data_IF_357964482810
#
_entry.id   IF_357964482810
#
_cell.length_a   1.000
_cell.length_b   1.000
_cell.length_c   1.000
_cell.angle_alpha   90.00
_cell.angle_beta   90.00
_cell.angle_gamma   90.00
#
_symmetry.space_group_name_H-M   'P 1'
#
loop_
_entity.id
_entity.type
_entity.pdbx_description
1 polymer ?
#
# COMPACT_ATOMS: atom_id res chain seq x y z
N UNK A 1 -1.19 3.07 4.41
CA UNK A 1 -0.40 2.11 3.88
C UNK A 1 0.66 2.15 4.10
N UNK A 2 1.63 1.00 3.93
CA UNK A 2 3.03 0.64 4.32
C UNK A 2 2.85 -0.46 3.21
N UNK A 3 4.03 -0.35 2.53
CA UNK A 3 4.77 -1.28 1.65
C UNK A 3 5.86 -2.11 2.57
N UNK A 4 5.62 -3.65 3.18
CA UNK A 4 6.42 -4.36 4.22
C UNK A 4 7.39 -5.02 3.62
N UNK A 5 7.76 -5.04 2.10
CA UNK A 5 7.83 -6.17 0.88
C UNK A 5 8.90 -5.23 0.22
N UNK A 6 9.41 -3.94 -0.20
CA UNK A 6 10.35 -3.51 -0.81
C UNK A 6 11.51 -3.63 -0.98
N UNK A 7 12.39 -3.96 -1.65
CA UNK A 7 12.16 -4.03 -3.19
C UNK A 7 11.72 -5.55 -3.75
N UNK A 8 12.10 -6.33 -3.07
CA UNK A 8 10.85 -7.91 -2.25
C UNK A 8 10.74 -8.57 -1.33
N UNK A 9 9.67 -8.90 -1.27
CA UNK A 9 8.99 -9.74 -0.09
C UNK A 9 10.26 -10.87 0.52
N UNK A 10 10.82 -11.61 -0.64
CA UNK A 10 12.61 -12.73 0.09
C UNK A 10 13.73 -11.53 0.16
N UNK A 11 13.86 -10.01 -0.05
CA UNK A 11 14.89 -9.52 0.59
C UNK A 11 14.25 -7.95 0.75
N UNK A 12 13.41 -7.64 1.79
CA UNK A 12 12.58 -6.40 2.08
C UNK A 12 13.95 -5.28 2.61
N UNK A 13 14.77 -5.14 2.17
CA UNK A 13 15.67 -4.07 2.73
C UNK A 13 15.24 -2.92 2.44
N UNK A 14 14.10 -2.04 1.76
CA UNK A 14 13.39 -0.89 1.34
C UNK A 14 12.29 -0.69 2.41
N UNK A 15 11.94 -2.28 3.43
CA UNK A 15 10.78 -2.52 4.04
C UNK A 15 10.10 -1.02 4.46
N UNK A 16 8.48 -0.58 4.62
CA UNK A 16 7.43 0.19 5.49
C UNK A 16 7.92 1.32 4.38
N UNK A 17 7.96 1.74 3.41
CA UNK A 17 7.17 2.65 2.32
C UNK A 17 6.24 3.16 2.63
N UNK A 18 5.95 4.55 3.32
CA UNK A 18 4.73 4.73 3.20
C UNK A 18 4.04 5.07 2.07
N UNK A 19 2.85 4.80 1.28
CA UNK A 19 2.12 5.12 0.90
C UNK A 19 0.73 6.00 0.98
N UNK A 20 0.57 5.80 1.95
CA UNK A 20 -0.75 6.61 2.66
C UNK A 20 -0.75 6.89 4.16
N UNK A 21 -0.62 8.03 5.20
CA UNK A 21 -0.74 8.39 6.18
C UNK A 21 -1.72 9.47 6.02
N UNK A 22 -2.88 9.21 7.03
CA UNK A 22 -4.28 10.33 6.70
C UNK A 22 -4.04 10.21 8.72
N UNK A 23 -4.74 11.36 8.93
CA UNK A 23 -5.26 11.62 10.39
C UNK A 23 -6.65 11.96 10.18
N UNK A 24 -7.16 12.36 11.59
CA UNK A 24 -8.39 13.19 11.92
C UNK A 24 -9.57 12.52 11.69
N UNK A 25 -9.49 10.98 11.64
CA UNK A 25 -10.46 10.07 11.01
C UNK A 25 -11.55 10.35 11.95
N UNK A 26 -12.76 10.58 11.77
CA UNK A 26 -14.20 9.98 12.42
C UNK A 26 -15.06 9.32 11.91
N UNK A 27 -15.99 8.78 11.86
CA UNK A 27 -16.99 8.25 11.80
C UNK A 27 -18.18 9.39 10.65
N UNK A 28 -18.42 9.22 9.72
CA UNK A 28 -19.30 10.16 8.64
C UNK A 28 -20.31 10.22 9.13
N UNK A 29 -20.58 11.28 9.47
CA UNK A 29 -22.25 12.08 9.10
C UNK A 29 -22.86 12.18 8.36
N UNK A 30 -22.41 11.82 7.35
CA UNK A 30 -22.87 12.17 5.89
C UNK A 30 -23.80 10.75 5.58
N UNK A 31 -25.07 11.36 5.04
CA UNK A 31 -26.32 10.15 5.29
C UNK A 31 -25.98 9.35 4.23
N UNK A 32 -25.00 9.66 3.27
CA UNK A 32 -24.44 8.83 2.09
C UNK A 32 -22.93 7.87 1.78
N UNK A 33 -22.63 8.35 3.44
CA UNK A 33 -21.44 7.39 3.43
C UNK A 33 -21.19 5.94 4.07
N UNK A 34 -22.70 5.56 4.27
CA UNK A 34 -22.91 4.21 4.31
C UNK A 34 -22.54 3.24 3.42
N UNK A 35 -21.74 2.17 4.26
CA UNK A 35 -21.46 1.00 3.19
C UNK A 35 -22.05 0.12 2.43
N UNK A 36 -23.47 0.09 1.41
CA UNK A 36 -24.37 -1.07 1.42
C UNK A 36 -25.64 -0.62 1.92
N UNK A 37 -26.63 -1.16 1.02
CA UNK A 37 -28.01 -1.20 1.62
C UNK A 37 -28.11 -2.18 2.41
N UNK A 38 -27.43 -2.18 3.81
CA UNK A 38 -27.58 -2.65 5.00
C UNK A 38 -28.61 -2.54 5.74
N UNK A 39 -29.71 -3.05 6.29
CA UNK A 39 -30.62 -2.51 7.25
C UNK A 39 -29.57 -1.97 8.69
N UNK A 40 -30.46 -0.86 8.75
CA UNK A 40 -30.01 -0.07 10.01
C UNK A 40 -29.03 -0.48 11.18
N UNK A 41 -29.27 -2.03 11.74
CA UNK A 41 -28.40 -2.99 12.25
C UNK A 41 -27.21 -3.27 11.94
N UNK A 42 -26.66 -3.07 10.79
CA UNK A 42 -25.59 -4.01 10.01
C UNK A 42 -24.89 -2.78 9.22
N UNK A 43 -25.37 -1.27 9.10
CA UNK A 43 -24.84 -0.07 8.57
C UNK A 43 -23.47 0.23 8.66
N UNK A 44 -22.37 -0.38 8.01
CA UNK A 44 -21.24 -0.02 8.41
C UNK A 44 -20.70 1.50 7.98
N UNK A 45 -21.01 2.59 8.98
CA UNK A 45 -20.43 3.69 8.86
C UNK A 45 -18.60 3.89 8.54
N UNK A 46 -18.73 4.88 7.65
CA UNK A 46 -17.42 5.35 7.03
C UNK A 46 -16.57 5.81 7.53
N UNK A 47 -15.30 6.12 7.71
CA UNK A 47 -14.40 6.81 8.25
C UNK A 47 -14.00 8.02 7.18
N UNK A 48 -14.30 9.11 7.77
CA UNK A 48 -13.85 10.57 6.37
C UNK A 48 -12.89 11.04 7.30
N UNK A 49 -11.69 11.60 6.93
CA UNK A 49 -11.10 12.82 7.50
C UNK A 49 -11.11 13.84 7.67
N UNK A 50 -11.07 14.50 8.50
CA UNK A 50 -11.48 16.25 8.02
C UNK A 50 -10.24 17.42 7.77
N UNK A 51 -9.19 16.26 7.83
CA UNK A 51 -7.48 17.42 8.00
C UNK A 51 -6.96 16.60 6.28
N UNK A 52 -6.30 17.44 5.19
CA UNK A 52 -5.30 16.91 4.20
C UNK A 52 -4.49 15.26 5.22
N UNK A 53 -4.07 14.84 3.95
CA UNK A 53 -3.17 13.73 4.00
C UNK A 53 -1.43 14.22 5.17
N UNK A 54 -0.84 13.48 6.09
CA UNK A 54 0.35 14.03 6.22
C UNK A 54 1.07 13.03 4.89
N UNK A 55 0.48 12.17 4.24
CA UNK A 55 1.19 11.19 3.48
C UNK A 55 0.16 11.26 2.48
N UNK A 56 0.04 12.17 1.13
CA UNK A 56 -0.87 11.85 0.15
C UNK A 56 -1.21 10.28 -0.91
N UNK A 57 -1.90 9.91 -1.12
CA UNK A 57 -1.62 8.27 -1.46
C UNK A 57 -0.96 8.51 -2.68
N UNK A 58 -0.06 7.64 -2.63
CA UNK A 58 1.28 6.77 -3.50
C UNK A 58 0.54 5.42 -3.86
N UNK A 59 0.78 5.45 -5.54
CA UNK A 59 -0.12 3.91 -5.95
C UNK A 59 1.00 2.96 -6.04
N UNK A 60 0.44 1.91 -5.21
CA UNK A 60 1.47 0.45 -5.47
C UNK A 60 2.31 0.56 -6.85
N UNK A 61 3.52 0.22 -6.71
CA UNK A 61 4.28 0.10 -7.99
C UNK A 61 5.50 -0.67 -7.76
N UNK A 62 5.61 -2.08 -6.82
CA UNK A 62 6.58 -3.39 -6.99
C UNK A 62 7.14 -3.21 -8.15
N UNK A 63 8.49 -3.29 -7.73
CA UNK A 63 9.45 -3.62 -8.91
C UNK A 63 8.97 -5.01 -9.82
N UNK A 64 8.68 -4.98 -11.35
CA UNK A 64 8.59 -5.75 -12.62
C UNK A 64 9.30 -6.96 -11.74
N UNK A 65 8.73 -8.29 -11.60
CA UNK A 65 9.20 -9.65 -11.75
C UNK A 65 9.70 -9.81 -10.13
N UNK A 66 9.05 -9.10 -9.20
CA UNK A 66 9.11 -9.44 -7.73
C UNK A 66 7.51 -9.84 -7.35
N UNK A 67 7.56 -11.04 -6.59
CA UNK A 67 6.03 -11.55 -6.01
C UNK A 67 5.55 -10.29 -6.06
N UNK A 68 4.22 -10.52 -5.28
CA UNK A 68 3.41 -9.57 -4.94
C UNK A 68 3.69 -9.20 -3.62
N UNK A 69 3.67 -7.36 -3.51
CA UNK A 69 4.18 -6.77 -2.06
C UNK A 69 2.81 -6.59 -1.20
N UNK A 70 2.94 -6.95 0.07
CA UNK A 70 2.02 -6.69 1.08
C UNK A 70 1.90 -5.10 1.57
N UNK A 71 0.76 -4.24 0.54
CA UNK A 71 0.43 -3.01 1.43
C UNK A 71 -0.52 -3.22 2.60
N UNK A 72 -0.06 -2.73 3.74
CA UNK A 72 -0.76 -2.97 5.04
C UNK A 72 -1.37 -1.51 5.17
N UNK A 73 -2.91 -1.65 5.08
CA UNK A 73 -3.49 -0.53 5.90
C UNK A 73 -3.47 -0.64 8.04
N UNK A 74 -3.09 -0.10 8.63
CA UNK A 74 -3.01 0.02 10.21
C UNK A 74 -4.06 1.39 10.77
N UNK A 75 -5.12 1.12 11.61
CA UNK A 75 -5.69 2.15 11.95
C UNK A 75 -5.23 2.60 13.60
N UNK A 76 -5.63 3.48 13.92
CA UNK A 76 -4.90 3.75 15.15
C UNK A 76 -6.05 4.79 15.85
N UNK A 77 -5.73 4.44 17.00
CA UNK A 77 -6.43 5.61 17.94
C UNK A 77 -6.12 7.05 17.90
N UNK A 78 -5.71 8.09 17.80
CA UNK A 78 -5.26 9.39 17.58
C UNK A 78 -5.36 10.00 18.73
N UNK A 79 -3.75 10.16 19.23
CA UNK A 79 -3.68 10.64 20.71
C UNK A 79 -4.02 12.18 20.56
N UNK A 80 -4.27 12.57 21.92
CA UNK A 80 -4.65 14.26 22.29
C UNK A 80 -3.51 15.19 21.54
N UNK A 81 -3.32 15.99 20.85
CA UNK A 81 -1.87 16.85 20.18
C UNK A 81 -1.29 15.98 19.28
N UNK A 82 -1.81 15.32 18.71
CA UNK A 82 -1.57 14.56 17.28
C UNK A 82 -0.95 15.41 16.06
N UNK A 83 -2.17 16.53 16.30
CA UNK A 83 -1.71 17.44 15.01
C UNK A 83 -0.72 18.44 15.08
N UNK A 84 -0.07 18.46 16.51
CA UNK A 84 1.19 19.45 16.70
C UNK A 84 2.06 18.37 15.96
N UNK A 85 2.25 17.63 15.53
CA UNK A 85 3.62 16.37 15.52
C UNK A 85 4.31 17.50 14.21
N UNK A 86 5.59 17.12 14.42
CA UNK A 86 6.50 18.18 13.31
C UNK A 86 7.57 17.02 12.62
N UNK A 87 7.64 15.69 13.10
CA UNK A 87 7.99 14.74 12.78
C UNK A 87 7.70 13.78 11.01
N UNK A 88 6.55 13.86 10.62
CA UNK A 88 6.09 13.93 9.18
C UNK A 88 5.50 15.08 8.77
N UNK A 89 5.58 15.91 7.90
CA UNK A 89 5.08 16.48 6.28
C UNK A 89 5.01 15.67 5.13
N UNK A 90 4.26 16.71 4.53
CA UNK A 90 3.86 16.11 3.12
C UNK A 90 5.71 16.12 2.05
N UNK A 91 6.70 17.17 2.65
CA UNK A 91 7.97 16.52 1.73
C UNK A 91 9.19 15.90 3.02
N UNK A 92 7.88 14.77 3.72
CA UNK A 92 8.85 14.04 4.33
C UNK A 92 9.51 12.99 3.46
N UNK A 93 10.47 12.30 3.31
CA UNK A 93 10.41 11.10 2.52
C UNK A 93 9.92 9.79 2.90
N UNK A 94 9.28 8.75 2.09
CA UNK A 94 8.76 8.17 2.12
C UNK A 94 9.38 6.60 2.20
N UNK A 95 10.18 6.29 2.05
CA UNK A 95 11.19 5.58 2.29
C UNK A 95 12.00 6.07 3.75
N UNK A 96 12.52 4.83 4.20
CA UNK A 96 13.46 4.98 5.69
C UNK A 96 12.33 5.07 6.73
N UNK A 97 11.25 4.95 6.57
CA UNK A 97 10.25 4.95 7.77
C UNK A 97 9.85 3.53 8.71
N UNK A 98 10.17 4.26 9.99
CA UNK A 98 9.89 3.14 10.82
C UNK A 98 8.65 3.00 11.92
N UNK A 99 7.19 2.44 11.59
CA UNK A 99 6.47 3.04 12.04
C UNK A 99 6.42 2.94 13.52
N UNK A 100 7.03 1.75 13.84
CA UNK A 100 7.28 1.63 15.33
C UNK A 100 7.80 2.64 16.27
N UNK A 101 9.11 3.05 15.53
CA UNK A 101 9.14 4.61 16.02
C UNK A 101 8.59 6.22 16.00
N UNK A 102 7.67 5.81 14.77
CA UNK A 102 7.39 7.30 14.65
C UNK A 102 5.37 6.96 15.68
N UNK A 103 5.30 5.72 15.89
CA UNK A 103 4.22 5.65 16.67
C UNK A 103 4.61 5.74 18.13
N UNK A 104 5.29 5.38 18.55
CA UNK A 104 6.24 5.84 19.93
C UNK A 104 6.67 6.98 20.13
N UNK A 105 6.61 8.02 18.92
CA UNK A 105 7.03 9.66 19.55
C UNK A 105 5.78 9.95 19.56
N UNK A 106 4.92 9.83 18.74
CA UNK A 106 3.79 10.65 18.82
C UNK A 106 2.71 10.18 19.90
N UNK A 107 2.84 8.69 20.49
CA UNK A 107 1.88 8.33 21.26
C UNK A 107 0.67 7.44 20.77
N UNK A 108 1.11 7.14 19.07
CA UNK A 108 -0.19 6.14 18.58
C UNK A 108 -0.70 4.84 19.46
N UNK A 109 0.43 4.00 20.66
CA UNK A 109 0.00 2.87 21.25
C UNK A 109 -0.18 1.67 20.00
N UNK A 110 -0.96 0.54 20.33
CA UNK A 110 -0.75 -0.52 19.57
C UNK A 110 -2.23 0.14 18.63
N UNK A 111 -2.13 -0.23 17.26
CA UNK A 111 -3.24 -1.00 16.83
C UNK A 111 -4.29 -1.38 16.54
N UNK A 112 -5.56 -0.62 16.14
CA UNK A 112 -7.06 -1.16 16.83
C UNK A 112 -7.60 -1.75 15.52
N UNK A 113 -7.01 -1.46 14.48
CA UNK A 113 -7.20 -2.45 13.69
C UNK A 113 -6.31 -2.41 12.18
N UNK A 114 -6.19 -3.75 11.35
CA UNK A 114 -5.66 -3.94 10.10
C UNK A 114 -5.97 -4.94 9.06
N UNK A 115 -5.77 -4.44 7.73
CA UNK A 115 -5.64 -4.99 6.90
C UNK A 115 -5.19 -4.41 5.78
N UNK A 116 -4.59 -5.40 4.45
CA UNK A 116 -4.10 -5.31 3.21
C UNK A 116 -4.71 -6.18 2.15
N UNK A 117 -3.51 -5.18 1.38
CA UNK A 117 -3.66 -6.07 -0.14
C UNK A 117 -2.33 -6.52 -0.68
N UNK A 118 -2.72 -7.25 -1.45
CA UNK A 118 -1.66 -7.66 -2.77
C UNK A 118 -1.43 -7.06 -3.98
N UNK A 119 -0.38 -6.59 -4.42
CA UNK A 119 -0.30 -5.95 -5.88
C UNK A 119 1.20 -6.67 -6.44
N UNK A 120 1.33 -7.19 -7.49
CA UNK A 120 1.90 -7.59 -8.49
C UNK A 120 2.78 -6.67 -9.07
N UNK A 121 2.31 -5.44 -9.70
CA UNK A 121 2.76 -4.14 -10.17
C UNK A 121 2.14 -4.46 -11.69
N UNK A 122 2.92 -3.84 -12.78
CA UNK A 122 2.72 -4.25 -14.09
C UNK A 122 3.32 -5.25 -14.27
N UNK A 123 3.13 -6.37 -15.11
CA UNK A 123 3.86 -7.32 -15.41
C UNK A 123 3.75 -7.02 -17.10
N UNK A 124 5.11 -6.52 -17.14
CA UNK A 124 5.31 -6.65 -18.79
C UNK A 124 5.27 -7.89 -19.26
N UNK A 125 4.63 -8.70 -19.90
CA UNK A 125 4.49 -9.56 -20.83
C UNK A 125 5.46 -9.54 -21.85
N UNK A 126 6.57 -10.06 -21.79
CA UNK A 126 7.60 -9.85 -23.26
C UNK A 126 6.87 -10.96 -24.07
N UNK A 127 5.90 -10.29 -25.13
CA UNK A 127 5.33 -10.98 -26.03
C UNK A 127 6.57 -11.29 -27.08
N UNK A 128 6.68 -12.81 -27.03
CA UNK A 128 7.16 -13.38 -27.96
C UNK A 128 6.47 -13.55 -29.44
N UNK A 129 6.54 -13.24 -30.35
CA UNK A 129 5.62 -13.32 -31.40
C UNK A 129 6.59 -14.66 -32.15
N UNK A 130 5.69 -15.64 -32.07
CA UNK A 130 6.27 -16.88 -32.85
C UNK A 130 6.11 -16.86 -34.25
N UNK A 131 6.80 -16.12 -35.30
CA UNK A 131 6.59 -16.64 -36.17
C UNK A 131 6.07 -17.67 -36.74
N UNK A 132 4.93 -18.09 -37.86
CA UNK A 132 4.45 -19.32 -37.60
C UNK A 132 5.27 -19.78 -38.70
N UNK A 133 5.85 -21.36 -38.26
CA UNK A 133 7.19 -22.30 -38.65
C UNK A 133 8.31 -22.71 -37.62
N UNK A 134 8.35 -22.04 -36.72
CA UNK A 134 9.45 -22.01 -35.75
C UNK A 134 8.93 -23.06 -34.31
N UNK A 135 9.21 -24.53 -34.65
CA UNK A 135 9.14 -25.19 -32.85
C UNK A 135 9.82 -24.49 -32.14
N UNK A 136 9.33 -24.43 -30.67
CA UNK A 136 10.39 -24.15 -29.66
C UNK A 136 10.46 -25.83 -28.93
N UNK A 137 11.58 -25.84 -28.34
CA UNK A 137 12.04 -27.43 -27.54
C UNK A 137 12.80 -26.66 -26.37
N UNK A 138 12.09 -26.46 -25.17
CA UNK A 138 12.98 -26.23 -23.84
C UNK A 138 13.27 -24.74 -24.14
N UNK A 139 12.49 -23.90 -24.75
CA UNK A 139 13.03 -22.81 -24.72
C UNK A 139 14.02 -21.91 -25.05
N UNK A 140 14.87 -22.50 -25.71
CA UNK A 140 16.08 -21.90 -26.51
C UNK A 140 15.76 -22.02 -27.96
N UNK A 141 15.87 -20.96 -29.05
CA UNK A 141 16.11 -20.73 -30.37
C UNK A 141 17.36 -21.48 -30.98
N UNK A 142 17.11 -22.29 -31.59
CA UNK A 142 17.94 -22.86 -32.61
C UNK A 142 18.13 -22.07 -33.91
N UNK A 143 19.33 -20.91 -34.24
CA UNK A 143 19.13 -20.64 -35.43
C UNK A 143 19.82 -21.97 -36.31
N UNK A 144 18.91 -22.31 -37.70
CA UNK A 144 19.63 -23.70 -38.27
C UNK A 144 19.84 -22.37 -39.56
N UNK A 145 21.46 -22.50 -39.62
CA UNK A 145 21.94 -21.57 -41.02
C UNK A 145 21.99 -22.83 -42.24
N UNK A 146 21.04 -22.39 -43.56
CA UNK A 146 21.49 -23.34 -44.34
C UNK A 146 23.23 -22.94 -44.95
#
# INVERSE_FOLDING_TARGET
MIDLDAPSPQAPTSAQIRHFLGSNFALSNDPNSTSGTLSSSDAVQLLKNSSAALSEFLQPSPPAGSDPHRYVFLLFSQPDGFDAQTILDSSTMRTSFNLSSFAAKVGLGDPVGGTFILDEGKVTKKVYEETPGQETVDGLQVLKYK
#
